data_IF_829412107298
#
_entry.id   IF_829412107298
#
_cell.length_a   1.000
_cell.length_b   1.000
_cell.length_c   1.000
_cell.angle_alpha   90.00
_cell.angle_beta   90.00
_cell.angle_gamma   90.00
#
_symmetry.space_group_name_H-M   'P 1'
#
loop_
_entity.id
_entity.type
_entity.pdbx_description
1 polymer ?
#
# COMPACT_ATOMS: atom_id res chain seq x y z
N UNK A 1 -2.50 7.36 -13.16
CA UNK A 1 -2.18 8.40 -13.20
C UNK A 1 -0.35 8.47 -12.46
N UNK A 2 0.41 9.06 -13.27
CA UNK A 2 1.75 9.20 -12.75
C UNK A 2 2.21 10.27 -11.59
N UNK A 3 3.14 10.00 -11.03
CA UNK A 3 3.70 10.27 -9.93
C UNK A 3 3.71 11.71 -9.98
N UNK A 4 4.24 12.15 -10.74
CA UNK A 4 4.14 13.75 -11.56
C UNK A 4 2.55 14.23 -11.58
N UNK A 5 1.43 13.81 -11.87
CA UNK A 5 0.23 14.10 -11.72
C UNK A 5 -0.24 14.50 -10.90
N UNK A 6 0.11 13.72 -9.84
CA UNK A 6 -0.67 13.98 -8.41
C UNK A 6 -1.21 15.19 -8.18
N UNK A 7 -2.80 15.15 -7.23
CA UNK A 7 -3.34 16.61 -7.28
C UNK A 7 -2.38 16.99 -6.42
N UNK A 8 -2.91 18.26 -6.14
CA UNK A 8 -1.63 19.60 -5.09
C UNK A 8 -2.74 19.04 -3.50
N UNK A 9 -2.67 18.68 -2.87
CA UNK A 9 -3.09 18.52 -1.52
C UNK A 9 -2.27 19.03 -0.34
N UNK A 10 -2.98 20.02 -0.05
CA UNK A 10 -2.30 21.49 0.81
C UNK A 10 -2.95 20.79 2.35
N UNK A 11 -3.86 20.15 2.13
CA UNK A 11 -4.55 19.98 3.78
C UNK A 11 -3.24 18.55 4.20
N UNK A 12 -3.08 19.10 6.15
CA UNK A 12 -1.73 18.10 6.34
C UNK A 12 -2.74 16.66 6.03
N UNK A 13 -1.48 15.54 5.93
CA UNK A 13 -2.26 14.45 5.52
C UNK A 13 -0.83 13.24 5.40
N UNK A 14 -1.62 11.92 6.18
CA UNK A 14 -0.73 10.58 6.15
C UNK A 14 -0.90 9.94 4.99
N UNK A 15 0.08 9.17 4.91
CA UNK A 15 0.38 8.52 3.46
C UNK A 15 0.74 7.26 3.51
N UNK A 16 0.14 6.27 3.25
CA UNK A 16 0.57 4.83 3.06
C UNK A 16 0.66 4.45 1.71
N UNK A 17 1.44 3.82 1.07
CA UNK A 17 1.62 3.31 -0.07
C UNK A 17 1.62 1.62 -0.07
N UNK A 18 1.44 0.60 -1.44
CA UNK A 18 1.01 -0.57 -1.73
C UNK A 18 0.44 -0.68 -2.57
N UNK A 19 0.30 -2.10 -2.95
CA UNK A 19 -0.52 -2.72 -3.94
C UNK A 19 -1.60 -2.96 -3.47
N UNK A 20 -1.80 -2.98 -1.92
CA UNK A 20 -3.55 -3.65 -1.19
C UNK A 20 -3.79 -4.70 -2.32
N UNK A 21 -3.76 -5.46 -2.84
CA UNK A 21 -4.28 -6.30 -3.74
C UNK A 21 -5.23 -7.45 -2.87
N UNK A 22 -6.28 -7.51 -2.80
CA UNK A 22 -7.28 -8.03 -2.16
C UNK A 22 -7.73 -7.39 -0.53
N UNK A 23 -7.04 -6.49 -0.58
CA UNK A 23 -7.52 -5.60 0.98
C UNK A 23 -7.82 -7.07 2.57
N UNK A 24 -6.56 -7.64 2.13
CA UNK A 24 -6.56 -8.79 3.12
C UNK A 24 -6.19 -8.05 4.46
N UNK A 25 -6.90 -8.93 5.74
CA UNK A 25 -6.46 -8.48 7.14
C UNK A 25 -4.83 -7.84 7.28
N UNK A 26 -4.15 -8.10 6.62
CA UNK A 26 -2.67 -7.34 6.90
C UNK A 26 -2.84 -5.98 6.51
N UNK A 27 -3.54 -5.48 5.13
CA UNK A 27 -3.71 -4.56 4.89
C UNK A 27 -5.07 -3.42 5.69
N UNK A 28 -5.87 -4.16 6.45
CA UNK A 28 -6.76 -3.43 7.13
C UNK A 28 -6.23 -3.36 8.61
N UNK A 29 -5.07 -3.90 8.59
CA UNK A 29 -4.57 -3.37 9.69
C UNK A 29 -3.81 -2.08 9.80
N UNK A 30 -3.05 -2.03 8.88
CA UNK A 30 -2.23 -1.06 8.05
C UNK A 30 -2.96 0.06 8.45
N UNK A 31 -4.39 0.03 7.89
CA UNK A 31 -5.37 1.03 7.31
C UNK A 31 -5.79 1.41 9.16
N UNK A 32 -6.37 0.69 9.75
CA UNK A 32 -6.68 0.69 11.26
C UNK A 32 -5.22 1.62 12.35
N UNK A 33 -3.94 1.44 11.77
CA UNK A 33 -3.00 1.97 12.59
C UNK A 33 -2.82 2.87 12.15
N UNK A 34 -3.01 3.73 10.52
CA UNK A 34 -3.24 4.76 10.52
C UNK A 34 -3.95 6.04 10.95
N UNK A 35 -5.27 5.24 10.90
CA UNK A 35 -6.56 5.74 11.85
C UNK A 35 -5.90 6.23 12.96
N UNK A 36 -5.72 5.48 13.73
CA UNK A 36 -5.38 5.81 15.28
C UNK A 36 -3.49 6.62 15.48
N UNK A 37 -3.68 6.52 14.39
CA UNK A 37 -2.16 7.47 14.25
C UNK A 37 -2.91 8.49 14.02
N UNK A 38 -3.67 9.02 13.22
CA UNK A 38 -3.90 10.16 12.96
C UNK A 38 -4.66 10.74 14.13
N UNK A 39 -6.01 10.00 14.52
CA UNK A 39 -6.71 10.31 15.87
C UNK A 39 -5.95 11.05 16.88
N UNK A 40 -4.68 9.93 17.19
CA UNK A 40 -4.39 10.43 18.25
C UNK A 40 -2.63 11.42 18.63
N UNK A 41 -2.30 11.97 17.27
CA UNK A 41 -1.62 12.14 16.53
C UNK A 41 -1.30 13.88 15.56
N UNK A 42 -3.18 13.81 14.58
CA UNK A 42 -3.10 14.16 13.25
C UNK A 42 -4.50 14.74 13.25
N UNK A 43 -5.30 14.63 14.29
CA UNK A 43 -6.75 15.06 14.42
C UNK A 43 -7.24 15.92 12.77
N UNK A 44 -6.46 16.77 12.76
CA UNK A 44 -6.69 17.53 11.44
C UNK A 44 -6.30 17.00 9.96
N UNK A 45 -5.40 15.79 10.15
CA UNK A 45 -5.15 15.42 9.13
C UNK A 45 -6.05 14.55 7.99
N UNK A 46 -6.11 14.59 6.63
CA UNK A 46 -6.55 13.46 6.13
C UNK A 46 -5.72 12.38 5.86
N UNK A 47 -6.21 11.18 5.50
CA UNK A 47 -5.51 10.20 5.28
C UNK A 47 -5.46 9.51 3.47
N UNK A 48 -3.97 9.39 3.20
CA UNK A 48 -3.86 9.24 1.49
C UNK A 48 -3.47 7.62 1.65
N UNK A 49 -4.02 7.05 0.75
CA UNK A 49 -3.99 5.50 0.29
C UNK A 49 -3.22 5.76 -1.03
N UNK A 50 -1.84 5.40 -1.49
CA UNK A 50 -1.03 5.99 -3.06
C UNK A 50 -1.38 4.01 -3.02
N UNK A 51 -1.98 3.64 -4.35
CA UNK A 51 -2.12 2.23 -4.59
C UNK A 51 -1.57 1.92 -6.02
N UNK A 52 -1.00 1.26 -6.27
CA UNK A 52 -0.52 0.90 -7.89
C UNK A 52 -1.51 -0.10 -8.84
N UNK A 53 -1.37 0.45 -9.53
CA UNK A 53 -2.61 0.22 -10.28
C UNK A 53 -1.93 -1.43 -11.15
N UNK A 54 -0.64 -1.75 -11.41
CA UNK A 54 -0.33 -2.92 -11.88
C UNK A 54 0.73 -2.89 -9.82
N UNK A 55 1.01 -4.49 -10.28
CA UNK A 55 1.87 -4.72 -9.17
C UNK A 55 3.56 -4.61 -9.38
N UNK A 56 4.03 -3.96 -8.78
CA UNK A 56 5.68 -3.70 -9.10
C UNK A 56 6.42 -4.71 -10.05
N UNK A 57 6.19 -6.21 -8.88
CA UNK A 57 6.60 -7.42 -9.26
C UNK A 57 6.34 -7.59 -10.69
N UNK A 58 5.30 -6.93 -11.41
CA UNK A 58 4.85 -6.99 -12.70
C UNK A 58 5.84 -6.58 -13.78
N UNK A 59 6.09 -5.42 -13.14
CA UNK A 59 7.18 -4.47 -14.02
C UNK A 59 8.64 -4.95 -14.06
N UNK A 60 9.08 -5.35 -12.87
CA UNK A 60 10.43 -5.55 -12.78
C UNK A 60 10.72 -6.93 -13.21
N UNK A 61 9.79 -7.79 -13.47
CA UNK A 61 9.77 -9.45 -13.81
C UNK A 61 8.64 -9.68 -14.83
N UNK A 62 8.78 -9.27 -15.97
CA UNK A 62 7.89 -9.10 -16.87
C UNK A 62 8.10 -10.72 -17.07
N UNK A 63 8.23 -11.69 -16.90
CA UNK A 63 8.62 -12.96 -17.59
C UNK A 63 7.44 -13.85 -16.50
N UNK A 64 7.31 -13.37 -15.43
CA UNK A 64 6.45 -14.08 -14.43
C UNK A 64 5.31 -13.67 -15.08
N UNK A 65 4.04 -14.62 -14.53
CA UNK A 65 3.03 -14.59 -14.43
C UNK A 65 2.18 -13.94 -13.29
N UNK A 66 1.80 -12.32 -12.81
CA UNK A 66 1.59 -12.22 -11.64
C UNK A 66 -0.10 -11.71 -11.97
N UNK A 67 -0.73 -12.60 -11.85
CA UNK A 67 -2.55 -12.00 -11.67
C UNK A 67 -2.57 -11.38 -9.98
N UNK A 68 -3.79 -10.49 -10.06
CA UNK A 68 -3.71 -9.80 -9.04
C UNK A 68 -5.25 -10.38 -8.71
N UNK A 69 -5.36 -10.51 -7.04
CA UNK A 69 -6.90 -10.93 -6.03
C UNK A 69 -7.62 -10.49 -7.07
N UNK A 70 -7.86 -9.17 -7.29
CA UNK A 70 -9.24 -7.99 -7.21
C UNK A 70 -8.58 -7.40 -8.52
N UNK A 71 -9.18 -6.69 -9.46
CA UNK A 71 -9.52 -5.51 -10.15
C UNK A 71 -8.98 -4.31 -9.65
N UNK A 72 -8.73 -2.93 -10.46
CA UNK A 72 -7.78 -1.97 -9.76
C UNK A 72 -9.51 -1.49 -9.27
N UNK A 73 -10.53 -0.89 -10.09
CA UNK A 73 -11.91 -0.78 -9.29
C UNK A 73 -12.39 -1.21 -8.32
N UNK A 74 -12.55 -2.87 -8.03
CA UNK A 74 -12.59 -3.15 -6.68
C UNK A 74 -11.77 -3.17 -5.76
N UNK A 75 -10.76 -2.60 -5.87
CA UNK A 75 -9.46 -2.48 -4.80
C UNK A 75 -9.84 -1.19 -4.06
N UNK A 76 -10.07 -0.02 -5.49
CA UNK A 76 -10.14 1.18 -5.10
C UNK A 76 -11.92 1.44 -3.96
N UNK A 77 -12.63 0.48 -4.11
CA UNK A 77 -13.67 0.88 -3.97
C UNK A 77 -13.09 -0.06 -2.26
N UNK A 78 -12.68 -1.01 -2.24
CA UNK A 78 -12.50 -1.55 -1.00
C UNK A 78 -11.82 -0.70 0.18
N UNK A 79 -10.35 -0.11 -0.50
CA UNK A 79 -9.61 0.65 0.41
C UNK A 79 -10.53 1.83 0.88
N UNK A 80 -11.50 2.64 0.28
CA UNK A 80 -12.23 3.72 -0.01
C UNK A 80 -12.95 3.03 1.68
N UNK A 81 -13.62 2.13 1.47
CA UNK A 81 -14.60 1.55 2.13
C UNK A 81 -13.83 1.08 3.96
N UNK A 82 -12.69 1.26 3.60
CA UNK A 82 -11.45 1.34 5.37
C UNK A 82 -11.87 2.87 5.95
N UNK A 83 -12.35 3.64 5.23
CA UNK A 83 -12.55 4.94 5.82
C UNK A 83 -11.13 5.85 5.69
N UNK A 84 -10.64 5.70 4.29
CA UNK A 84 -9.51 6.29 4.05
C UNK A 84 -9.96 7.42 2.71
N UNK A 85 -9.24 8.73 3.37
CA UNK A 85 -10.50 10.07 2.91
C UNK A 85 -9.91 10.19 1.22
N UNK A 86 -8.62 9.65 1.03
CA UNK A 86 -8.03 9.88 -0.62
C UNK A 86 -7.78 8.54 -0.84
N UNK A 87 -7.83 7.91 -1.98
CA UNK A 87 -7.45 6.83 -2.40
C UNK A 87 -6.97 7.01 -4.37
N UNK A 88 -5.49 6.96 -4.16
CA UNK A 88 -5.17 7.71 -5.39
C UNK A 88 -4.41 6.19 -6.50
N UNK A 89 -4.62 6.11 -7.50
CA UNK A 89 -3.82 5.19 -8.20
C UNK A 89 -2.89 5.35 -9.03
N UNK A 90 -1.29 4.78 -8.83
CA UNK A 90 -0.29 5.28 -9.65
C UNK A 90 -0.07 4.42 -10.28
N UNK A 91 0.92 4.82 -11.32
CA UNK A 91 1.68 3.94 -12.37
C UNK A 91 2.66 3.05 -11.49
N UNK A 92 3.24 2.15 -12.03
CA UNK A 92 4.61 1.74 -11.38
C UNK A 92 5.35 2.10 -13.11
N UNK A 93 5.48 3.12 -13.57
CA UNK A 93 6.34 2.61 -14.76
C UNK A 93 7.97 3.07 -14.51
N UNK A 94 8.56 3.14 -15.75
CA UNK A 94 10.05 2.99 -15.60
C UNK A 94 10.76 4.11 -14.84
N UNK A 95 9.94 5.42 -15.55
CA UNK A 95 10.39 6.42 -14.49
C UNK A 95 10.22 6.45 -13.21
N UNK A 96 8.92 6.00 -12.18
CA UNK A 96 8.35 5.81 -10.79
C UNK A 96 9.61 3.99 -10.71
N UNK A 97 10.45 3.24 -11.36
CA UNK A 97 11.05 2.17 -11.14
C UNK A 97 12.71 2.83 -10.44
N UNK A 98 13.05 3.75 -11.39
CA UNK A 98 14.14 3.87 -11.48
C UNK A 98 14.55 5.15 -9.89
N UNK A 99 13.56 5.60 -9.86
CA UNK A 99 13.10 7.14 -8.55
C UNK A 99 14.28 6.07 -7.41
N UNK A 100 15.25 6.63 -6.40
CA UNK A 100 15.64 6.16 -5.19
C UNK A 100 14.62 6.60 -4.58
N UNK A 101 14.84 5.97 -2.89
CA UNK A 101 13.26 6.38 -2.10
C UNK A 101 13.39 8.19 -2.12
N UNK A 102 14.73 8.64 -1.77
CA UNK A 102 14.77 10.24 -1.70
C UNK A 102 13.90 10.86 -2.61
N UNK A 103 14.40 10.78 -3.94
CA UNK A 103 13.74 11.57 -4.81
C UNK A 103 11.90 10.92 -5.05
N UNK A 104 11.31 9.45 -4.97
CA UNK A 104 10.49 9.62 -4.85
C UNK A 104 9.52 10.17 -3.74
N UNK A 105 10.26 10.20 -2.17
CA UNK A 105 9.26 10.82 -1.16
C UNK A 105 9.28 12.12 -1.34
N UNK A 106 10.73 12.93 -2.15
CA UNK A 106 10.57 14.49 -1.83
C UNK A 106 9.32 14.38 -3.34
N UNK A 107 9.24 14.15 -4.35
CA UNK A 107 8.43 14.33 -5.67
C UNK A 107 6.96 14.18 -4.79
N UNK A 108 6.46 13.48 -3.93
CA UNK A 108 5.31 13.61 -3.43
C UNK A 108 5.07 14.06 -2.38
N UNK A 109 6.04 14.82 -1.39
CA UNK A 109 6.17 15.94 -0.88
C UNK A 109 6.01 17.60 -1.94
N UNK A 110 6.20 17.39 -2.64
CA UNK A 110 6.10 18.94 -3.47
C UNK A 110 4.54 18.85 -4.04
N UNK A 111 3.95 18.11 -3.72
CA UNK A 111 2.21 17.47 -4.04
C UNK A 111 1.42 17.17 -3.03
N UNK A 112 1.83 17.00 -2.07
CA UNK A 112 1.19 16.58 -1.04
C UNK A 112 1.62 17.29 0.43
N UNK A 113 0.90 17.79 1.06
CA UNK A 113 1.79 18.46 2.93
C UNK A 113 1.52 17.28 3.38
N UNK A 114 3.15 16.43 3.39
CA UNK A 114 2.92 15.29 4.09
C UNK A 114 3.12 15.37 5.47
N UNK A 115 3.06 14.92 6.79
CA UNK A 115 3.03 15.21 8.04
C UNK A 115 3.83 13.18 8.53
N UNK A 116 3.21 12.68 7.87
CA UNK A 116 3.70 10.98 8.32
C UNK A 116 3.46 10.20 7.18
N UNK A 117 4.52 9.65 7.62
CA UNK A 117 4.56 8.17 5.93
C UNK A 117 4.62 6.77 6.67
N UNK A 118 3.09 6.28 6.72
CA UNK A 118 3.38 4.79 7.57
C UNK A 118 2.82 3.52 6.31
N UNK A 119 4.06 2.78 6.56
CA UNK A 119 4.07 1.59 6.06
C UNK A 119 4.28 0.27 6.63
N UNK A 120 3.92 -0.75 6.12
CA UNK A 120 4.25 -2.23 6.76
C UNK A 120 5.73 -2.38 7.03
N UNK A 121 6.08 -3.01 8.11
CA UNK A 121 7.32 -4.01 7.86
C UNK A 121 7.53 -4.74 6.60
N UNK A 122 8.95 -4.10 6.23
CA UNK A 122 9.15 -5.25 5.05
C UNK A 122 8.67 -4.74 3.83
N UNK A 123 8.13 -3.23 3.60
CA UNK A 123 8.00 -2.35 2.32
C UNK A 123 9.08 -1.91 2.13
N UNK A 124 9.74 -2.19 0.71
CA UNK A 124 11.04 -1.63 0.48
C UNK A 124 10.26 -0.28 -0.65
N UNK A 125 10.97 0.88 -0.43
CA UNK A 125 10.69 2.19 -1.14
C UNK A 125 11.91 2.20 -2.13
N UNK A 126 12.02 3.20 -3.29
CA UNK A 126 12.79 2.97 -4.08
C UNK A 126 13.56 2.15 -5.09
N UNK A 127 14.35 2.46 -5.99
CA UNK A 127 15.09 1.67 -6.75
C UNK A 127 16.17 1.16 -5.90
N UNK A 128 16.75 1.59 -5.02
CA UNK A 128 17.86 1.15 -4.00
C UNK A 128 17.14 0.43 -2.94
N UNK A 129 16.10 -0.19 -2.96
CA UNK A 129 15.03 -0.81 -1.88
C UNK A 129 15.34 -0.72 -0.99
N UNK A 130 15.05 0.69 -0.01
CA UNK A 130 15.40 0.58 1.34
C UNK A 130 14.37 0.22 1.97
N UNK A 131 15.36 -1.13 2.73
CA UNK A 131 14.09 -1.83 3.99
C UNK A 131 14.33 -1.20 5.20
N UNK A 132 15.74 -0.30 5.33
CA UNK A 132 16.46 -0.88 6.53
C UNK A 132 15.67 0.80 6.86
N UNK A 133 15.23 0.43 8.07
CA UNK A 133 14.38 1.52 8.75
C UNK A 133 15.35 2.97 9.11
N UNK A 134 16.86 2.41 9.77
CA UNK A 134 17.44 3.91 9.98
C UNK A 134 17.15 4.77 8.79
N UNK A 135 18.04 4.52 7.60
CA UNK A 135 18.37 4.73 6.04
C UNK A 135 16.58 5.60 5.95
N UNK A 136 15.45 4.45 6.21
CA UNK A 136 14.33 5.61 5.68
C UNK A 136 14.30 6.52 6.95
N UNK A 137 14.40 6.77 7.83
CA UNK A 137 14.22 7.36 9.24
C UNK A 137 15.32 8.59 8.50
N UNK A 138 16.61 8.94 8.47
CA UNK A 138 17.13 9.58 7.53
C UNK A 138 16.41 10.43 6.84
N UNK A 139 16.37 9.80 5.64
CA UNK A 139 15.73 10.52 4.50
C UNK A 139 13.77 11.16 4.90
N UNK A 140 12.97 10.19 5.84
CA UNK A 140 12.15 11.17 5.97
C UNK A 140 12.24 11.97 6.37
N UNK A 141 13.41 11.71 8.16
CA UNK A 141 13.79 13.20 8.71
C UNK A 141 14.42 14.50 8.03
N UNK A 142 15.35 14.56 7.13
CA UNK A 142 15.66 15.29 6.06
C UNK A 142 14.31 16.11 5.81
N UNK A 143 13.28 15.46 5.24
CA UNK A 143 12.11 15.81 3.92
C UNK A 143 11.06 16.57 5.82
N UNK A 144 11.27 16.56 6.31
CA UNK A 144 10.20 17.08 7.47
C UNK A 144 9.12 16.13 7.47
N UNK A 145 9.30 14.83 7.18
CA UNK A 145 8.13 13.71 7.48
C UNK A 145 8.52 12.76 8.61
N UNK A 146 7.39 12.96 9.53
CA UNK A 146 7.09 11.40 10.17
C UNK A 146 7.35 9.83 10.55
N UNK A 147 7.85 8.51 9.97
CA UNK A 147 7.99 7.41 9.84
C UNK A 147 7.29 6.97 11.31
N UNK A 148 6.22 5.70 10.57
CA UNK A 148 5.80 4.73 11.21
C UNK A 148 5.74 3.56 10.36
N UNK A 149 6.61 2.53 11.29
CA UNK A 149 6.54 1.49 10.09
C UNK A 149 6.06 0.51 11.15
N UNK A 150 5.03 -0.06 10.94
CA UNK A 150 3.65 -0.80 11.32
C UNK A 150 4.40 -2.71 11.50
N UNK A 151 4.43 -2.95 12.45
CA UNK A 151 4.85 -4.78 12.14
C UNK A 151 3.53 -5.61 11.58
N UNK A 152 4.09 -6.64 11.19
CA UNK A 152 3.45 -7.55 10.61
C UNK A 152 2.38 -8.08 11.37
N UNK A 153 1.18 -8.23 10.49
CA UNK A 153 0.23 -9.28 11.19
C UNK A 153 0.34 -10.58 10.72
N UNK A 154 0.54 -11.30 11.75
CA UNK A 154 0.09 -12.54 11.82
C UNK A 154 -1.00 -13.58 12.24
N UNK A 155 -1.19 -14.56 11.68
CA UNK A 155 -2.67 -15.37 11.82
C UNK A 155 -2.24 -17.02 12.20
N UNK A 156 -2.26 -17.46 13.19
CA UNK A 156 -1.73 -18.85 13.98
C UNK A 156 0.31 -18.66 13.65
N UNK A 157 0.91 -17.87 13.80
CA UNK A 157 2.02 -17.52 13.80
C UNK A 157 2.99 -17.25 12.04
N UNK A 158 1.68 -17.02 11.26
CA UNK A 158 1.68 -17.12 9.54
C UNK A 158 2.09 -15.75 9.29
N UNK A 159 2.69 -15.10 8.80
CA UNK A 159 2.36 -13.84 8.16
C UNK A 159 1.15 -13.87 6.94
N UNK A 160 0.19 -12.93 7.04
CA UNK A 160 -0.64 -12.45 5.82
C UNK A 160 0.14 -11.98 4.76
N UNK A 161 -0.13 -12.14 3.64
CA UNK A 161 0.63 -11.65 2.38
C UNK A 161 -0.68 -12.21 1.46
N UNK A 162 -0.77 -11.04 0.05
CA UNK A 162 -1.20 -11.43 -1.16
C UNK A 162 -0.67 -12.60 -1.74
N UNK A 163 0.73 -13.09 -1.93
CA UNK A 163 1.50 -14.35 -2.53
C UNK A 163 0.57 -15.90 -1.48
N UNK A 164 0.46 -15.58 -0.25
CA UNK A 164 -0.02 -16.61 0.57
C UNK A 164 -1.59 -17.37 0.20
N UNK A 165 -2.26 -15.96 0.08
CA UNK A 165 -3.84 -15.91 -0.54
C UNK A 165 -3.90 -16.65 -1.79
N UNK A 166 -2.86 -15.99 -3.01
CA UNK A 166 -3.01 -16.22 -4.02
C UNK A 166 -2.67 -17.65 -4.49
N UNK A 167 -1.57 -18.10 -3.44
CA UNK A 167 -1.00 -19.71 -3.63
C UNK A 167 -2.58 -20.58 -2.62
N UNK A 168 -3.73 -20.10 -2.26
CA UNK A 168 -4.33 -20.76 -0.87
C UNK A 168 -5.86 -20.83 -2.72
N UNK A 169 -5.90 -19.88 -3.21
CA UNK A 169 -6.58 -19.40 -4.07
C UNK A 169 -6.52 -20.35 -5.22
N UNK A 170 -4.97 -20.92 -5.84
CA UNK A 170 -4.94 -22.02 -6.57
C UNK A 170 -5.12 -23.23 -6.37
N UNK A 171 -5.29 -23.16 -4.74
CA UNK A 171 -5.35 -24.88 -4.77
C UNK A 171 -6.29 -24.99 -3.65
N UNK A 172 -7.72 -23.97 -4.44
CA UNK A 172 -9.00 -24.37 -4.45
C UNK A 172 -9.53 -24.13 -2.61
N UNK A 173 -8.54 -23.62 -1.59
CA UNK A 173 -8.87 -23.34 -0.08
C UNK A 173 -9.74 -22.35 0.46
N UNK A 174 -10.92 -22.46 -0.24
CA UNK A 174 -11.92 -21.15 0.27
C UNK A 174 -12.05 -21.12 1.65
N UNK A 175 -12.23 -21.49 2.54
CA UNK A 175 -12.71 -21.30 3.90
C UNK A 175 -11.56 -20.34 4.30
N UNK A 176 -9.98 -21.32 4.36
CA UNK A 176 -9.01 -20.67 4.86
C UNK A 176 -8.96 -18.79 4.33
N UNK A 177 -9.05 -18.79 3.04
CA UNK A 177 -8.91 -17.83 2.28
C UNK A 177 -10.01 -16.51 3.11
N UNK A 178 -11.59 -17.35 3.38
CA UNK A 178 -12.11 -15.75 4.09
C UNK A 178 -11.76 -15.48 5.33
N UNK A 179 -10.81 -16.14 6.47
CA UNK A 179 -10.52 -16.12 7.45
C UNK A 179 -9.19 -14.99 7.40
N UNK A 180 -8.14 -15.51 6.30
CA UNK A 180 -7.40 -14.38 6.32
C UNK A 180 -7.96 -13.02 5.54
N UNK A 181 -8.84 -13.13 4.90
CA UNK A 181 -9.69 -11.50 4.22
C UNK A 181 -10.60 -11.09 5.37
N UNK A 182 -11.01 -11.41 6.35
CA UNK A 182 -11.82 -11.16 7.03
C UNK A 182 -13.05 -10.62 7.30
N UNK A 183 -13.81 -11.54 5.84
CA UNK A 183 -14.97 -11.30 5.23
C UNK A 183 -15.06 -12.40 4.24
N UNK A 184 -16.06 -12.54 3.78
CA UNK A 184 -16.44 -13.33 2.63
C UNK A 184 -15.98 -13.39 1.23
N UNK A 185 -15.83 -14.18 0.44
CA UNK A 185 -14.94 -13.81 -0.42
C UNK A 185 -15.64 -14.62 -2.27
N UNK A 186 -16.00 -13.63 -2.89
CA UNK A 186 -16.76 -13.91 -3.93
C UNK A 186 -16.14 -13.68 -5.04
N UNK A 187 -15.82 -14.51 -5.61
CA UNK A 187 -15.04 -15.11 -6.98
C UNK A 187 -15.93 -14.59 -8.01
N UNK A 188 -15.88 -13.75 -8.53
CA UNK A 188 -16.65 -13.30 -9.91
C UNK A 188 -16.22 -14.06 -10.74
N UNK A 189 -16.79 -15.16 -11.03
CA UNK A 189 -16.23 -15.86 -12.26
C UNK A 189 -16.87 -14.64 -13.53
N UNK A 190 -16.09 -14.27 -14.25
CA UNK A 190 -16.42 -13.46 -15.65
C UNK A 190 -16.45 -14.69 -16.40
N UNK A 191 -17.41 -15.39 -16.90
CA UNK A 191 -17.69 -16.13 -18.21
C UNK A 191 -17.23 -15.29 -19.46
N UNK A 192 -16.13 -15.75 -19.61
CA UNK A 192 -15.30 -15.26 -21.24
C UNK A 192 -16.14 -16.25 -22.20
#
# INVERSE_FOLDING_TARGET
MEITELPNIKTPTLVTIGTFDGVHLGHISVFNQIKNIREKFYRKSKILALTFTKSPKQIINPEKKYSLICPLEERLELIKNQGIDHVIPINFDNNLRYKTASNFLNQLKNNINIKAFVIGNGTSIGNDQIKDEKKLRVITNELGIELFILPNITLKNKKISSSQIKKMISNGNIKDIEKKFGKKFYFIRKSY
#
